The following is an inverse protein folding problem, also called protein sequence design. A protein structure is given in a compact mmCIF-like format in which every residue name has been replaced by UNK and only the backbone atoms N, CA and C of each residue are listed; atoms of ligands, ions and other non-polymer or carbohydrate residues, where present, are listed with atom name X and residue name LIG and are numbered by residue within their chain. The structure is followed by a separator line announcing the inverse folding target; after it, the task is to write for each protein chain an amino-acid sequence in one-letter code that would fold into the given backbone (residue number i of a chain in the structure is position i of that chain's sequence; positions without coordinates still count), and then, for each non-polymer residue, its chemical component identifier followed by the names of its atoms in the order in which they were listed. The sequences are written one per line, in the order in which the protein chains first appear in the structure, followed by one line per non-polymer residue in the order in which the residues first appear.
data_IF_132099099866
#
_entry.id   IF_132099099866
#
_cell.length_a   1.000
_cell.length_b   1.000
_cell.length_c   1.000
_cell.angle_alpha   90.00
_cell.angle_beta   90.00
_cell.angle_gamma   90.00
#
_symmetry.space_group_name_H-M   'P 1'
#
loop_
_entity.id
_entity.type
_entity.pdbx_description
1 polymer ?
#
# COMPACT_ATOMS: atom_id res chain seq x y z
N UNK A 1 -3.44 13.33 0.77
CA UNK A 1 -3.72 12.31 1.05
C UNK A 1 -2.72 11.20 -0.21
N UNK A 2 -2.23 10.53 0.11
CA UNK A 2 -1.81 9.66 -1.06
C UNK A 2 -2.33 8.12 -1.11
N UNK A 3 -2.28 8.13 -2.78
CA UNK A 3 -3.08 7.08 -3.10
C UNK A 3 -1.96 5.82 -3.71
N UNK A 4 -2.48 4.69 -2.94
CA UNK A 4 -1.84 3.20 -2.80
C UNK A 4 -2.42 2.38 -3.70
N UNK A 5 -1.57 1.82 -4.46
CA UNK A 5 -2.08 0.38 -5.31
C UNK A 5 -1.52 -0.42 -4.61
N UNK A 6 -2.53 -0.99 -4.19
CA UNK A 6 -2.75 -2.44 -3.16
C UNK A 6 -3.14 -3.63 -4.79
N UNK A 7 -2.35 -4.81 -4.02
CA UNK A 7 -3.14 -6.30 -4.92
C UNK A 7 -3.30 -7.23 -3.82
N UNK A 8 -4.68 -8.07 -4.04
CA UNK A 8 -5.03 -9.37 -3.06
C UNK A 8 -3.98 -10.30 -3.34
N UNK A 9 -3.22 -11.11 -2.13
CA UNK A 9 -2.36 -12.12 -2.59
C UNK A 9 -3.80 -13.09 -2.83
N UNK A 10 -4.56 -13.35 -2.61
CA UNK A 10 -5.40 -14.50 -2.80
C UNK A 10 -5.93 -14.40 -4.19
N UNK A 11 -6.59 -13.05 -4.19
CA UNK A 11 -7.85 -13.23 -5.22
C UNK A 11 -7.18 -12.72 -6.80
N UNK A 12 -6.03 -11.35 -6.21
CA UNK A 12 -5.35 -10.66 -7.54
C UNK A 12 -6.13 -9.67 -7.48
N UNK A 13 -7.29 -8.85 -6.68
CA UNK A 13 -7.92 -7.51 -7.26
C UNK A 13 -6.85 -7.15 -6.75
N UNK A 14 -6.81 -5.55 -7.50
CA UNK A 14 -6.15 -4.56 -7.34
C UNK A 14 -7.27 -3.06 -7.17
N UNK A 15 -6.83 -2.35 -6.34
CA UNK A 15 -7.59 -0.89 -5.89
C UNK A 15 -6.55 0.44 -5.48
N UNK A 16 -7.40 0.85 -6.05
CA UNK A 16 -6.35 2.50 -4.73
C UNK A 16 -6.77 1.95 -3.77
N UNK A 17 -5.98 2.48 -2.91
CA UNK A 17 -6.11 3.00 -1.09
C UNK A 17 -5.82 3.91 -1.18
N UNK A 18 -6.17 5.20 -0.50
CA UNK A 18 -6.11 6.27 0.09
C UNK A 18 -5.78 6.17 1.63
N UNK A 19 -4.36 6.33 2.05
CA UNK A 19 -3.64 6.35 3.40
C UNK A 19 -3.19 7.78 3.73
N UNK A 20 -3.47 7.99 4.91
CA UNK A 20 -3.01 9.32 5.88
C UNK A 20 -1.65 9.19 6.24
N UNK A 21 -1.13 8.21 5.86
CA UNK A 21 0.40 7.58 6.26
C UNK A 21 0.82 6.69 4.64
N UNK A 22 2.31 6.96 5.28
CA UNK A 22 3.65 6.32 3.93
C UNK A 22 2.68 4.97 4.41
N UNK A 23 2.66 3.92 3.24
CA UNK A 23 3.01 2.50 3.11
C UNK A 23 4.12 1.46 3.15
N UNK A 24 5.27 2.70 2.66
CA UNK A 24 5.96 2.42 2.42
C UNK A 24 7.09 2.04 3.15
N UNK A 25 6.90 2.42 4.67
CA UNK A 25 7.15 1.78 6.44
C UNK A 25 6.40 0.64 6.04
N UNK A 26 5.42 -0.30 5.91
CA UNK A 26 4.87 -1.42 6.13
C UNK A 26 5.64 -2.47 5.10
N UNK A 27 7.15 -2.64 4.83
CA UNK A 27 7.91 -3.61 4.26
C UNK A 27 7.55 -4.62 3.01
N UNK A 28 6.14 -3.33 2.14
CA UNK A 28 5.59 -4.31 0.83
C UNK A 28 4.81 -4.81 1.35
N UNK A 29 3.94 -5.24 2.52
CA UNK A 29 2.43 -5.75 2.43
C UNK A 29 1.72 -5.14 3.44
N UNK A 30 0.55 -5.48 3.56
CA UNK A 30 -0.31 -5.06 4.64
C UNK A 30 -1.47 -5.92 4.61
N UNK A 31 -2.60 -5.87 5.95
CA UNK A 31 -3.59 -6.98 6.35
C UNK A 31 -4.70 -6.18 6.05
N UNK A 32 -5.61 -5.96 4.61
CA UNK A 32 -7.03 -5.08 4.80
C UNK A 32 -7.99 -5.93 4.53
N UNK A 33 -9.45 -5.68 4.58
CA UNK A 33 -10.13 -6.14 4.03
C UNK A 33 -10.41 -6.20 2.86
N UNK A 34 -10.36 -7.08 1.42
CA UNK A 34 -10.77 -7.65 0.64
C UNK A 34 -12.15 -7.50 -0.16
N UNK A 35 -12.51 -6.20 -0.73
CA UNK A 35 -14.00 -6.47 -1.40
C UNK A 35 -14.52 -7.48 -2.19
N UNK A 36 -13.47 -8.16 -3.06
CA UNK A 36 -13.56 -9.56 -3.82
C UNK A 36 -14.21 -10.64 -2.66
N UNK A 37 -12.50 -10.87 -2.21
CA UNK A 37 -13.28 -11.97 -1.31
C UNK A 37 -14.08 -11.88 -0.01
N UNK A 38 -14.37 -11.08 0.56
CA UNK A 38 -15.57 -10.13 1.62
C UNK A 38 -14.73 -11.02 2.81
N UNK A 39 -13.23 -11.05 3.30
CA UNK A 39 -12.40 -11.08 4.36
C UNK A 39 -11.41 -10.39 4.29
N UNK A 40 -11.01 -10.56 5.14
CA UNK A 40 -9.61 -9.54 5.60
C UNK A 40 -8.61 -10.60 4.99
N UNK A 41 -7.59 -10.09 4.25
CA UNK A 41 -6.24 -10.73 3.67
C UNK A 41 -5.23 -9.72 3.11
N UNK A 42 -3.98 -10.51 3.14
CA UNK A 42 -2.91 -9.70 3.29
C UNK A 42 -2.35 -8.96 1.63
N UNK A 43 -2.53 -8.15 1.61
CA UNK A 43 -2.33 -7.36 0.52
C UNK A 43 -0.19 -7.14 0.21
N UNK A 44 -0.30 -7.09 -1.37
CA UNK A 44 1.03 -6.65 -1.39
C UNK A 44 0.71 -5.10 -1.83
N UNK A 45 1.68 -3.98 -1.54
CA UNK A 45 1.84 -2.47 -1.94
C UNK A 45 2.90 -3.02 -3.24
N UNK A 46 2.00 -2.60 -4.24
CA UNK A 46 2.40 -2.12 -5.35
C UNK A 46 3.13 -0.90 -5.97
N UNK A 47 2.57 0.25 -5.05
CA UNK A 47 3.88 1.83 -5.41
C UNK A 47 2.39 2.12 -4.81
N UNK A 48 2.66 3.77 -5.04
CA UNK A 48 1.37 4.99 -4.98
C UNK A 48 1.25 4.87 -6.54
N UNK A 49 0.12 5.59 -6.60
CA UNK A 49 -0.75 6.00 -7.88
C UNK A 49 0.13 7.48 -8.43
N UNK A 50 1.15 7.97 -7.52
CA UNK A 50 1.58 9.33 -8.21
C UNK A 50 2.80 8.65 -9.26
N UNK A 51 3.40 9.94 -9.78
CA UNK A 51 4.68 9.74 -10.63
C UNK A 51 5.98 9.43 -9.37
N UNK A 52 6.92 8.49 -9.63
CA UNK A 52 7.47 7.63 -8.88
C UNK A 52 8.84 8.86 -8.27
N UNK A 53 8.88 10.08 -8.43
CA UNK A 53 9.72 11.09 -8.27
C UNK A 53 9.10 11.70 -6.80
N UNK A 54 7.72 11.46 -6.98
CA UNK A 54 6.24 11.61 -5.72
C UNK A 54 6.03 11.18 -5.06
N UNK A 55 6.78 9.53 -4.92
CA UNK A 55 6.30 8.70 -4.40
C UNK A 55 6.70 8.54 -3.14
N UNK A 56 6.03 8.57 -2.20
CA UNK A 56 6.74 8.47 -0.50
C UNK A 56 7.96 7.08 -0.44
N UNK A 57 8.77 6.85 -0.02
CA UNK A 57 9.82 6.06 0.24
C UNK A 57 9.53 5.77 1.90
N UNK A 58 10.58 4.41 2.20
CA UNK A 58 10.62 4.05 3.36
C UNK A 58 12.05 5.43 3.91
N UNK A 59 12.58 5.86 3.23
CA UNK A 59 13.18 6.87 3.90
C UNK A 59 13.60 7.30 5.45
N UNK A 60 14.10 6.54 6.01
CA UNK A 60 14.54 6.61 7.62
C UNK A 60 14.99 7.61 7.83
N UNK A 61 13.81 8.95 8.49
CA UNK A 61 14.70 9.90 9.18
C UNK A 61 15.21 9.62 10.40
N UNK A 62 16.39 9.30 9.73
CA UNK A 62 17.07 8.79 11.58
C UNK A 62 17.30 10.51 11.83
N UNK A 63 16.15 10.45 13.24
CA UNK A 63 16.25 12.06 13.68
C UNK A 63 17.79 11.25 14.85
N UNK A 64 18.92 11.66 14.49
CA UNK A 64 20.09 12.06 15.21
C UNK A 64 19.85 12.71 16.49
#
# INVERSE_FOLDING_TARGET
MTKWVLKCTACGEEREFEAGFNLALFGGRLYLYCRRCKTNREHVILGCAEPEELCPTSGVDVID
#
